data_IF_625102842303
#
_entry.id   IF_625102842303
#
_cell.length_a   1.000
_cell.length_b   1.000
_cell.length_c   1.000
_cell.angle_alpha   90.00
_cell.angle_beta   90.00
_cell.angle_gamma   90.00
#
_symmetry.space_group_name_H-M   'P 1'
#
loop_
_entity.id
_entity.type
_entity.pdbx_description
1 polymer ?
#
# COMPACT_ATOMS: atom_id res chain seq x y z
N UNK A 1 -15.51 20.53 14.99
CA UNK A 1 -14.18 20.39 15.38
C UNK A 1 -14.31 19.70 16.91
N UNK A 2 -15.48 20.04 17.35
CA UNK A 2 -15.39 18.68 18.80
C UNK A 2 -15.02 17.30 18.66
N UNK A 3 -15.80 17.43 17.53
CA UNK A 3 -15.65 15.21 17.16
C UNK A 3 -14.28 14.79 17.36
N UNK A 4 -13.13 15.80 16.64
CA UNK A 4 -12.09 15.26 15.99
C UNK A 4 -10.64 15.37 16.82
N UNK A 5 -9.82 14.38 17.37
CA UNK A 5 -8.51 14.92 18.07
C UNK A 5 -7.37 14.26 17.38
N UNK A 6 -6.36 14.99 17.86
CA UNK A 6 -4.64 14.53 17.59
C UNK A 6 -4.18 14.09 18.13
N UNK A 7 -4.07 12.59 17.80
CA UNK A 7 -3.09 11.32 18.18
C UNK A 7 -2.11 10.46 17.39
N UNK A 8 -1.24 9.84 17.83
CA UNK A 8 -0.25 8.81 17.06
C UNK A 8 -0.94 7.55 17.71
N UNK A 9 -0.79 6.54 16.84
CA UNK A 9 -1.39 5.03 17.21
C UNK A 9 -0.04 4.92 17.90
N UNK A 10 -0.96 4.13 19.48
CA UNK A 10 -0.04 3.59 20.61
C UNK A 10 0.94 5.05 20.96
N UNK A 11 0.99 6.41 21.02
CA UNK A 11 1.27 7.24 21.34
C UNK A 11 2.42 7.10 21.19
N UNK A 12 3.38 6.44 20.08
CA UNK A 12 3.99 6.84 19.26
C UNK A 12 4.45 7.92 18.85
N UNK A 13 5.70 8.82 18.98
CA UNK A 13 5.63 9.92 18.16
C UNK A 13 5.02 10.51 18.10
N UNK A 14 5.03 11.86 17.16
CA UNK A 14 4.43 12.88 17.37
C UNK A 14 3.41 12.88 17.17
N UNK A 15 2.12 13.58 17.46
CA UNK A 15 0.45 13.32 17.23
C UNK A 15 0.26 13.78 15.65
N UNK A 16 0.58 13.15 14.89
CA UNK A 16 0.62 13.68 12.79
C UNK A 16 -0.27 13.46 12.64
N UNK A 17 -1.21 12.57 12.86
CA UNK A 17 -2.71 12.31 12.53
C UNK A 17 -3.91 12.66 13.11
N UNK A 18 -4.82 14.09 12.48
CA UNK A 18 -6.28 13.89 13.04
C UNK A 18 -7.12 12.86 13.09
N UNK A 19 -7.75 12.58 13.95
CA UNK A 19 -8.43 11.23 13.89
C UNK A 19 -9.96 11.53 14.00
N UNK A 20 -10.64 11.25 13.21
CA UNK A 20 -12.36 11.17 13.29
C UNK A 20 -12.56 9.92 13.90
N UNK A 21 -13.06 9.79 14.70
CA UNK A 21 -13.80 8.43 15.85
C UNK A 21 -15.50 8.62 15.22
N UNK A 22 -15.60 7.23 15.15
CA UNK A 22 -17.34 7.26 15.27
C UNK A 22 -17.55 6.12 15.88
N UNK A 23 -18.86 6.19 16.27
CA UNK A 23 -19.74 4.95 17.09
C UNK A 23 -20.05 3.90 16.30
N UNK A 24 -20.42 3.03 16.87
CA UNK A 24 -21.29 1.87 16.01
C UNK A 24 -22.32 2.18 14.86
N UNK A 25 -22.84 3.02 15.55
CA UNK A 25 -24.21 3.43 14.63
C UNK A 25 -23.53 4.39 13.59
N UNK A 26 -23.33 5.07 14.16
CA UNK A 26 -21.82 6.23 12.31
C UNK A 26 -21.24 5.21 11.62
N UNK A 27 -20.35 4.35 11.77
CA UNK A 27 -19.69 3.11 11.49
C UNK A 27 -20.59 2.50 10.85
N UNK A 28 -21.81 1.89 11.11
CA UNK A 28 -23.00 0.89 10.26
C UNK A 28 -23.26 1.82 8.99
N UNK A 29 -23.85 3.03 8.91
CA UNK A 29 -24.46 4.08 8.40
C UNK A 29 -23.56 4.43 7.28
N UNK A 30 -22.15 4.71 7.05
CA UNK A 30 -20.93 4.98 6.54
C UNK A 30 -20.85 3.71 6.06
N UNK A 31 -20.86 2.29 6.25
CA UNK A 31 -20.35 1.35 5.62
C UNK A 31 -21.74 0.60 4.80
N UNK A 32 -22.70 1.16 5.09
CA UNK A 32 -24.01 0.69 4.06
C UNK A 32 -24.12 1.93 3.54
N UNK A 33 -23.56 2.89 3.36
CA UNK A 33 -23.49 4.15 2.22
C UNK A 33 -22.74 4.13 1.26
N UNK A 34 -21.37 3.03 1.56
CA UNK A 34 -20.40 2.61 0.79
C UNK A 34 -20.80 1.48 -0.19
N UNK A 35 -21.57 0.76 0.65
CA UNK A 35 -22.04 -0.95 -0.06
C UNK A 35 -23.01 0.18 -1.25
N UNK A 36 -23.67 0.58 -1.03
CA UNK A 36 -24.47 1.12 -2.35
C UNK A 36 -24.14 2.42 -2.98
N UNK A 37 -22.74 2.66 -2.62
CA UNK A 37 -22.11 3.62 -3.69
C UNK A 37 -21.96 3.61 -5.17
N UNK A 38 -22.57 4.35 -5.82
CA UNK A 38 -21.62 4.19 -7.41
C UNK A 38 -20.05 3.82 -7.79
N UNK A 39 -19.89 3.10 -8.13
CA UNK A 39 -18.42 2.59 -8.71
C UNK A 39 -18.43 3.38 -9.85
N UNK A 40 -17.41 3.53 -10.30
CA UNK A 40 -16.64 3.95 -11.81
C UNK A 40 -16.62 2.73 -12.27
N UNK A 41 -16.90 2.74 -13.81
CA UNK A 41 -16.74 1.17 -15.05
C UNK A 41 -15.33 0.97 -14.75
N UNK A 42 -14.82 0.27 -14.61
CA UNK A 42 -13.78 -0.70 -14.08
C UNK A 42 -13.45 -1.34 -15.61
N UNK A 43 -12.87 -1.12 -16.54
CA UNK A 43 -12.03 -1.85 -17.87
C UNK A 43 -11.96 -2.96 -17.87
N UNK A 44 -12.23 -4.17 -18.30
CA UNK A 44 -12.69 -5.76 -18.94
C UNK A 44 -11.13 -6.38 -18.02
N UNK A 45 -10.15 -5.38 -18.44
CA UNK A 45 -8.88 -6.03 -18.18
C UNK A 45 -8.27 -5.33 -17.13
N UNK A 46 -9.21 -4.61 -16.45
CA UNK A 46 -8.95 -3.93 -14.85
C UNK A 46 -9.59 -4.95 -14.08
N UNK A 47 -10.30 -5.79 -14.36
CA UNK A 47 -11.30 -6.45 -13.36
C UNK A 47 -9.92 -7.65 -13.17
N UNK A 48 -9.80 -7.81 -11.64
CA UNK A 48 -9.63 -9.25 -10.81
C UNK A 48 -8.57 -9.15 -9.69
N UNK A 49 -7.69 -8.47 -10.09
CA UNK A 49 -6.12 -8.68 -8.79
C UNK A 49 -5.70 -7.37 -7.98
N UNK A 50 -6.38 -6.80 -6.49
CA UNK A 50 -6.16 -5.97 -6.20
C UNK A 50 -5.44 -6.36 -5.37
N UNK A 51 -3.98 -5.84 -5.47
CA UNK A 51 -3.18 -5.95 -4.29
C UNK A 51 -3.42 -5.80 -2.97
N UNK A 52 -3.56 -6.48 -1.89
CA UNK A 52 -3.56 -6.18 -0.60
C UNK A 52 -3.78 -4.62 -0.29
N UNK A 53 -2.27 -4.02 -0.33
CA UNK A 53 -1.94 -2.96 0.11
C UNK A 53 -2.55 -1.94 -0.62
N UNK A 54 -3.06 -1.89 -1.81
CA UNK A 54 -3.49 -1.12 -2.84
C UNK A 54 -5.22 -1.00 -2.96
N UNK A 55 -5.81 -2.52 -2.17
CA UNK A 55 -7.46 -2.40 -2.06
C UNK A 55 -7.94 -1.04 -2.52
N UNK A 56 -9.46 -0.93 -3.44
CA UNK A 56 -9.91 -0.07 -3.11
C UNK A 56 -11.11 0.13 -1.51
N UNK A 57 -11.42 0.95 -0.93
CA UNK A 57 -12.07 0.64 0.46
C UNK A 57 -13.37 0.41 0.28
N UNK A 58 -14.43 0.09 -0.73
CA UNK A 58 -15.06 -0.38 -1.07
C UNK A 58 -15.34 -1.61 -1.65
N UNK A 59 -14.51 -2.18 -2.04
CA UNK A 59 -13.99 -3.41 -2.18
C UNK A 59 -13.89 -4.45 -1.17
N UNK A 60 -12.83 -3.81 0.02
CA UNK A 60 -11.92 -3.70 1.68
C UNK A 60 -14.05 -3.90 2.37
N UNK A 61 -14.80 -3.37 1.97
CA UNK A 61 -15.80 -2.98 2.48
C UNK A 61 -16.86 -4.47 2.04
N UNK A 62 -16.99 -4.78 0.75
CA UNK A 62 -17.81 -5.52 0.03
C UNK A 62 -17.15 -6.91 0.45
N UNK A 63 -15.89 -7.05 1.26
CA UNK A 63 -15.81 -8.27 1.91
C UNK A 63 -16.06 -9.29 3.49
N UNK A 64 -16.59 -7.82 4.31
CA UNK A 64 -16.94 -7.71 5.55
C UNK A 64 -16.78 -6.71 6.25
N UNK A 65 -17.50 -5.48 7.25
CA UNK A 65 -17.37 -4.73 7.84
C UNK A 65 -16.17 -4.84 8.98
N UNK A 66 -15.81 -6.12 9.24
CA UNK A 66 -14.30 -6.40 10.37
C UNK A 66 -13.20 -6.24 8.97
N UNK A 67 -13.30 -6.30 7.86
CA UNK A 67 -11.95 -5.55 6.84
C UNK A 67 -11.60 -4.28 7.48
N UNK A 68 -12.33 -3.19 6.94
CA UNK A 68 -12.40 -2.01 7.57
C UNK A 68 -11.93 -2.21 8.92
N UNK A 69 -12.66 -2.38 9.67
CA UNK A 69 -11.87 -2.24 11.14
C UNK A 69 -10.89 -2.78 11.66
N UNK A 70 -10.10 -4.12 10.85
CA UNK A 70 -8.75 -4.15 10.86
C UNK A 70 -7.60 -3.66 9.77
N UNK A 71 -8.28 -2.91 8.66
CA UNK A 71 -7.88 -2.04 7.61
C UNK A 71 -7.63 -0.84 8.23
N UNK A 72 -8.15 0.49 7.69
CA UNK A 72 -8.16 1.33 7.21
C UNK A 72 -8.46 2.37 8.17
N UNK A 73 -9.41 1.22 8.87
CA UNK A 73 -10.49 2.27 10.11
C UNK A 73 -10.20 1.98 11.11
N UNK A 74 -9.42 0.95 12.03
CA UNK A 74 -8.89 0.32 12.90
C UNK A 74 -8.54 1.09 14.00
N UNK A 75 -9.25 1.14 15.30
CA UNK A 75 -9.71 1.98 16.07
C UNK A 75 -8.32 1.61 17.42
N UNK A 76 -7.84 0.62 16.86
CA UNK A 76 -6.47 -0.48 18.54
C UNK A 76 -5.26 0.90 18.37
N UNK A 77 -5.30 1.04 19.48
CA UNK A 77 -4.49 2.78 20.07
C UNK A 77 -4.76 3.87 19.34
N UNK A 78 -5.80 3.96 19.27
CA UNK A 78 -6.31 5.46 18.66
C UNK A 78 -7.61 5.77 20.20
N UNK A 79 -7.29 5.84 21.22
CA UNK A 79 -8.01 6.23 22.56
C UNK A 79 -8.57 7.43 22.32
N UNK A 80 -9.63 7.99 22.02
CA UNK A 80 -9.99 9.02 22.62
C UNK A 80 -9.17 10.12 23.90
N UNK A 81 -8.60 11.38 23.70
CA UNK A 81 -7.69 11.51 24.58
C UNK A 81 -8.63 12.62 25.72
N UNK A 82 -9.76 12.94 25.22
CA UNK A 82 -11.08 13.46 26.19
C UNK A 82 -11.64 12.40 27.08
N UNK A 83 -11.82 11.47 26.74
CA UNK A 83 -13.16 10.39 26.89
C UNK A 83 -12.23 9.04 28.28
N UNK A 84 -10.61 8.84 27.24
CA UNK A 84 -10.03 7.62 27.57
C UNK A 84 -10.60 6.10 26.79
N UNK A 85 -11.49 6.60 25.95
CA UNK A 85 -12.16 5.09 25.72
C UNK A 85 -11.89 4.94 23.99
N UNK A 86 -11.71 3.72 24.09
CA UNK A 86 -11.64 3.18 22.51
C UNK A 86 -12.74 3.85 21.82
N UNK A 87 -13.07 4.47 20.51
CA UNK A 87 -14.00 4.55 19.17
C UNK A 87 -14.19 3.37 18.85
N UNK A 88 -15.42 3.22 18.17
CA UNK A 88 -15.74 1.74 17.25
C UNK A 88 -14.88 1.71 16.04
N UNK A 89 -15.00 2.72 15.44
CA UNK A 89 -13.98 3.17 14.25
C UNK A 89 -13.29 4.45 14.28
N UNK A 90 -12.13 4.94 13.29
CA UNK A 90 -11.51 5.37 13.11
C UNK A 90 -11.12 5.88 11.88
N UNK A 91 -11.59 7.21 11.30
CA UNK A 91 -10.97 7.77 9.69
C UNK A 91 -9.55 8.65 10.68
N UNK A 92 -8.40 8.15 9.82
CA UNK A 92 -7.35 9.10 10.24
C UNK A 92 -6.99 9.58 8.99
N UNK A 93 -6.70 10.98 8.96
CA UNK A 93 -6.41 12.16 8.22
C UNK A 93 -5.00 12.46 9.01
N UNK A 94 -4.14 12.87 7.32
CA UNK A 94 -2.82 13.00 7.72
C UNK A 94 -2.47 14.47 7.00
N UNK A 95 -1.99 15.24 7.97
CA UNK A 95 -1.54 16.53 6.95
C UNK A 95 -1.04 16.91 5.78
N UNK A 96 -1.22 17.50 4.86
CA UNK A 96 -0.37 17.32 3.89
C UNK A 96 0.64 18.54 3.01
N UNK A 97 -0.26 19.86 3.96
CA UNK A 97 0.37 21.12 3.76
C UNK A 97 1.46 21.38 5.00
N UNK A 98 2.14 22.49 5.16
CA UNK A 98 3.00 22.76 6.17
C UNK A 98 1.69 24.32 6.52
N UNK A 99 0.72 24.55 5.99
CA UNK A 99 -0.47 25.39 6.49
C UNK A 99 -1.54 24.81 7.64
N UNK A 100 -1.49 23.29 7.64
CA UNK A 100 -2.45 22.87 7.87
C UNK A 100 -3.80 22.94 7.63
N UNK A 101 -3.97 23.19 6.52
CA UNK A 101 -5.33 23.64 5.37
C UNK A 101 -5.77 22.33 4.78
N UNK A 102 -4.73 21.46 4.64
CA UNK A 102 -5.09 20.26 3.46
C UNK A 102 -4.54 19.26 4.17
N UNK A 103 -5.79 18.08 4.36
CA UNK A 103 -5.37 16.77 4.35
C UNK A 103 -6.22 15.65 3.97
N UNK A 104 -5.09 14.94 3.47
CA UNK A 104 -5.32 13.57 2.89
C UNK A 104 -6.18 12.02 3.62
N UNK A 105 -6.76 11.92 3.72
CA UNK A 105 -7.24 10.62 3.99
C UNK A 105 -6.85 9.06 4.12
N UNK A 106 -6.27 8.62 5.01
CA UNK A 106 -5.48 7.69 4.63
C UNK A 106 -6.21 6.28 5.03
N UNK A 107 -5.93 5.36 3.71
CA UNK A 107 -6.53 4.61 3.14
C UNK A 107 -7.68 4.28 2.28
N UNK A 108 -8.12 5.19 1.90
CA UNK A 108 -9.26 5.71 1.31
C UNK A 108 -9.11 5.69 -0.44
N UNK A 109 -8.14 4.81 -1.08
CA UNK A 109 -8.15 4.32 -2.19
C UNK A 109 -9.55 4.00 -2.96
N UNK A 110 -9.84 4.39 -4.07
CA UNK A 110 -11.23 4.18 -4.52
C UNK A 110 -11.62 4.23 -5.54
N UNK A 111 -12.53 3.58 -6.64
CA UNK A 111 -13.36 3.59 -7.72
C UNK A 111 -14.59 4.81 -7.67
N UNK A 112 -15.05 4.13 -6.69
CA UNK A 112 -16.45 5.66 -6.35
C UNK A 112 -16.47 6.72 -7.27
N UNK A 113 -17.40 6.68 -7.44
CA UNK A 113 -17.53 8.36 -8.22
C UNK A 113 -17.80 9.39 -7.61
N UNK A 114 -17.07 10.66 -8.26
CA UNK A 114 -17.31 11.71 -7.45
C UNK A 114 -18.23 12.39 -6.92
N UNK A 115 -19.02 12.07 -7.34
CA UNK A 115 -20.52 12.51 -5.95
C UNK A 115 -20.85 12.03 -4.82
N UNK A 116 -20.34 10.48 -5.76
CA UNK A 116 -20.89 9.24 -4.14
C UNK A 116 -19.29 9.52 -2.97
N UNK A 117 -18.14 9.39 -4.08
CA UNK A 117 -17.41 9.69 -2.71
C UNK A 117 -17.47 11.17 -1.95
N UNK A 118 -18.04 12.38 -2.27
CA UNK A 118 -18.33 13.53 -1.25
C UNK A 118 -19.58 13.20 -0.54
N UNK A 119 -20.43 11.78 -0.61
CA UNK A 119 -21.50 11.85 0.20
C UNK A 119 -21.44 10.59 1.13
N UNK A 120 -20.24 10.22 0.64
CA UNK A 120 -19.66 8.80 1.86
C UNK A 120 -19.09 9.82 3.06
N UNK A 121 -17.72 10.65 2.64
CA UNK A 121 -16.78 11.38 3.12
C UNK A 121 -17.74 12.09 4.60
N UNK A 122 -18.76 12.70 3.73
CA UNK A 122 -19.42 14.05 5.06
C UNK A 122 -20.49 12.78 5.72
N UNK A 123 -20.52 11.77 5.57
CA UNK A 123 -20.85 10.70 6.96
C UNK A 123 -19.90 10.58 7.71
N UNK A 124 -18.63 10.71 7.90
CA UNK A 124 -17.61 10.72 8.84
C UNK A 124 -18.00 11.90 9.89
N UNK A 125 -18.08 11.71 10.94
CA UNK A 125 -17.90 12.60 12.48
C UNK A 125 -16.79 13.19 12.04
N UNK A 126 -17.30 14.81 11.72
CA UNK A 126 -16.46 16.14 11.70
C UNK A 126 -15.41 16.09 10.31
N UNK A 127 -16.28 15.78 9.15
CA UNK A 127 -16.06 15.82 7.95
C UNK A 127 -17.43 15.93 7.29
N UNK A 128 -18.48 16.64 8.01
CA UNK A 128 -19.78 16.57 7.79
C UNK A 128 -20.31 17.88 6.99
N UNK A 129 -18.98 18.54 6.58
CA UNK A 129 -19.05 19.92 5.75
C UNK A 129 -17.61 20.24 5.30
N UNK A 130 -17.12 18.90 4.92
CA UNK A 130 -15.63 18.76 4.11
C UNK A 130 -15.84 19.64 2.85
N UNK A 131 -14.86 20.05 2.46
CA UNK A 131 -14.65 20.70 0.89
C UNK A 131 -13.51 19.53 0.04
N UNK A 132 -13.85 18.75 -0.70
CA UNK A 132 -13.18 18.31 -1.07
C UNK A 132 -12.28 18.83 -2.26
N UNK A 133 -10.93 19.17 -2.41
CA UNK A 133 -10.11 20.01 -2.97
C UNK A 133 -9.65 18.82 -4.24
N UNK A 134 -9.59 17.66 -4.16
CA UNK A 134 -8.77 16.34 -4.98
C UNK A 134 -9.76 15.27 -4.37
N UNK A 135 -10.70 14.06 -5.47
CA UNK A 135 -11.51 13.31 -5.57
C UNK A 135 -10.01 12.57 -5.71
N UNK A 136 -10.22 11.39 -5.11
CA UNK A 136 -9.64 10.21 -4.85
C UNK A 136 -9.80 9.16 -6.56
N UNK A 137 -8.90 8.60 -7.30
CA UNK A 137 -9.07 8.08 -8.48
C UNK A 137 -8.33 6.93 -8.51
N UNK A 138 -8.21 5.73 -8.36
CA UNK A 138 -7.56 4.76 -8.57
C UNK A 138 -6.48 4.80 -9.56
N UNK A 139 -5.44 4.13 -9.49
CA UNK A 139 -4.49 4.18 -10.38
C UNK A 139 -3.86 2.54 -10.71
N UNK A 140 -4.57 1.61 -11.82
CA UNK A 140 -3.57 0.33 -11.90
C UNK A 140 -1.95 0.45 -12.20
N UNK A 141 -1.15 -0.02 -11.50
CA UNK A 141 -0.05 0.22 -12.04
C UNK A 141 0.38 -1.18 -12.94
N UNK A 142 0.75 -1.19 -14.17
CA UNK A 142 0.66 -2.21 -15.15
C UNK A 142 2.49 -2.84 -14.88
N UNK A 143 2.51 -4.00 -14.60
CA UNK A 143 3.86 -4.87 -14.34
C UNK A 143 3.77 -5.96 -15.43
N UNK A 144 5.34 -6.32 -16.02
CA UNK A 144 5.33 -7.84 -16.49
C UNK A 144 5.56 -9.03 -15.66
N UNK A 145 5.07 -9.79 -15.96
CA UNK A 145 5.33 -10.91 -15.56
C UNK A 145 7.01 -11.53 -15.38
N UNK A 146 7.72 -11.07 -14.26
CA UNK A 146 9.28 -10.89 -14.29
C UNK A 146 10.16 -12.32 -14.10
N UNK A 147 9.02 -12.81 -13.13
CA UNK A 147 9.53 -14.23 -13.57
C UNK A 147 9.89 -15.57 -14.62
N UNK A 148 9.08 -14.79 -15.39
CA UNK A 148 8.91 -15.75 -16.50
C UNK A 148 10.29 -15.05 -17.81
N UNK A 149 10.28 -13.85 -17.43
CA UNK A 149 11.12 -13.17 -18.74
C UNK A 149 12.51 -12.25 -18.02
N UNK A 150 12.87 -11.99 -16.74
CA UNK A 150 13.75 -11.26 -16.48
C UNK A 150 14.64 -12.31 -15.61
N UNK A 151 16.25 -11.72 -15.76
CA UNK A 151 16.84 -12.45 -14.62
C UNK A 151 16.91 -11.85 -13.35
N UNK A 152 18.01 -12.02 -12.65
CA UNK A 152 18.76 -11.38 -10.92
C UNK A 152 19.30 -9.90 -11.47
N UNK A 153 19.74 -9.65 -12.69
CA UNK A 153 19.84 -8.44 -13.52
C UNK A 153 19.00 -7.16 -14.26
N UNK A 154 17.82 -7.73 -14.07
CA UNK A 154 17.01 -7.19 -14.44
C UNK A 154 16.75 -7.13 -16.20
N UNK A 155 17.47 -7.98 -17.13
CA UNK A 155 17.86 -8.36 -18.10
C UNK A 155 16.51 -9.58 -18.77
N UNK A 156 16.21 -9.21 -19.86
CA UNK A 156 15.48 -9.50 -20.70
C UNK A 156 16.21 -11.51 -20.92
N UNK A 157 15.55 -12.40 -20.39
CA UNK A 157 16.28 -13.72 -20.75
C UNK A 157 16.84 -14.20 -21.94
N UNK A 158 16.07 -13.29 -23.10
CA UNK A 158 15.71 -13.89 -24.77
C UNK A 158 16.65 -12.92 -25.33
N UNK A 159 17.11 -11.61 -24.48
CA UNK A 159 17.67 -10.16 -25.02
C UNK A 159 18.10 -9.60 -24.18
N UNK A 160 19.48 -10.04 -23.56
CA UNK A 160 20.15 -9.19 -22.54
C UNK A 160 20.69 -7.73 -22.99
N UNK A 161 20.14 -7.51 -24.33
CA UNK A 161 20.49 -5.87 -24.37
C UNK A 161 19.00 -4.72 -23.77
N UNK A 162 18.05 -5.53 -23.35
CA UNK A 162 17.15 -5.05 -23.12
C UNK A 162 16.83 -5.41 -21.02
N UNK A 163 16.96 -3.86 -20.49
CA UNK A 163 16.64 -4.48 -19.49
C UNK A 163 15.76 -3.31 -18.89
N UNK A 164 14.84 -4.21 -17.79
CA UNK A 164 13.43 -3.15 -17.07
C UNK A 164 13.85 -2.86 -15.46
N UNK A 165 13.39 -1.78 -15.38
CA UNK A 165 14.11 -1.43 -13.72
C UNK A 165 12.05 -1.08 -13.13
N UNK A 166 12.19 -0.76 -12.28
CA UNK A 166 11.22 0.13 -11.05
C UNK A 166 9.92 -0.86 -10.91
N UNK A 167 9.02 -0.25 -11.07
CA UNK A 167 7.86 -0.38 -10.62
C UNK A 167 7.14 -1.83 -11.75
N UNK A 168 7.62 -1.32 -12.67
CA UNK A 168 6.65 -2.52 -14.03
C UNK A 168 7.99 -3.50 -14.01
N UNK A 169 8.86 -4.00 -13.20
CA UNK A 169 9.28 -4.87 -13.04
C UNK A 169 8.46 -5.85 -12.06
N UNK A 170 7.82 -5.60 -11.04
CA UNK A 170 7.06 -5.73 -9.61
C UNK A 170 7.65 -5.33 -8.61
N UNK A 171 9.12 -4.17 -8.65
CA UNK A 171 9.57 -4.17 -7.57
C UNK A 171 8.38 -2.91 -7.02
N UNK A 172 7.53 -2.75 -6.04
CA UNK A 172 7.01 -2.01 -4.94
C UNK A 172 7.73 -1.04 -4.28
N UNK A 173 7.38 0.56 -4.54
CA UNK A 173 8.24 1.26 -3.49
C UNK A 173 9.01 2.11 -4.41
N UNK A 174 9.44 3.54 -3.79
CA UNK A 174 9.91 4.46 -4.46
C UNK A 174 11.68 4.10 -4.41
N UNK A 175 12.36 3.34 -2.78
CA UNK A 175 13.42 3.11 -2.98
C UNK A 175 13.68 1.96 -3.35
N UNK A 176 13.20 0.91 -3.31
CA UNK A 176 13.06 -0.36 -4.09
C UNK A 176 12.93 -0.15 -5.69
N UNK A 177 12.11 0.48 -6.39
CA UNK A 177 11.98 1.10 -7.42
C UNK A 177 13.56 1.84 -8.13
N UNK A 178 14.14 2.71 -7.25
CA UNK A 178 15.28 3.22 -7.33
C UNK A 178 16.63 2.67 -6.99
N UNK A 179 16.75 1.44 -6.51
CA UNK A 179 17.95 0.23 -6.28
C UNK A 179 17.28 -0.55 -7.38
N UNK A 180 16.39 -0.83 -8.41
CA UNK A 180 16.40 -1.87 -9.29
C UNK A 180 17.08 -1.35 -10.11
N UNK A 181 16.70 -0.25 -10.17
CA UNK A 181 17.22 0.82 -11.50
C UNK A 181 19.24 1.24 -11.53
N UNK A 182 19.30 1.09 -10.15
CA UNK A 182 20.70 0.78 -9.87
C UNK A 182 21.82 -0.38 -9.93
N UNK A 183 20.86 -1.52 -9.59
CA UNK A 183 21.17 -3.12 -9.71
C UNK A 183 21.12 -3.19 -11.61
N UNK A 184 19.95 -2.70 -12.60
CA UNK A 184 20.18 -2.58 -13.99
C UNK A 184 21.22 -1.87 -14.53
N UNK A 185 21.33 -0.72 -14.48
CA UNK A 185 22.31 0.10 -14.18
C UNK A 185 24.09 -0.25 -14.00
N UNK A 186 23.83 -0.55 -13.22
CA UNK A 186 25.36 -1.46 -12.41
C UNK A 186 25.67 -2.54 -13.55
N UNK A 187 24.86 -3.22 -13.79
CA UNK A 187 25.50 -4.41 -14.49
C UNK A 187 25.50 -4.14 -16.64
N UNK A 188 24.70 -3.03 -16.63
CA UNK A 188 24.38 -2.34 -17.89
C UNK A 188 26.07 -1.84 -18.38
N UNK A 189 26.66 -0.83 -17.19
CA UNK A 189 27.88 -0.38 -17.26
C UNK A 189 28.91 -1.03 -17.56
N UNK A 190 28.71 -2.49 -16.31
CA UNK A 190 29.70 -3.12 -16.23
C UNK A 190 29.69 -4.36 -17.78
N UNK A 191 28.80 -4.17 -18.30
CA UNK A 191 29.05 -4.96 -19.90
C UNK A 191 29.10 -4.43 -20.97
N UNK A 192 29.28 -2.85 -21.06
CA UNK A 192 29.67 -1.94 -21.83
C UNK A 192 31.19 -1.90 -21.78
N UNK A 193 31.75 -1.56 -20.32
CA UNK A 193 33.01 -1.65 -20.08
C UNK A 193 33.72 -3.09 -20.25
N UNK A 194 33.12 -4.44 -20.75
CA UNK A 194 33.83 -5.72 -20.74
C UNK A 194 34.23 -6.04 -19.49
N UNK A 195 33.37 -5.34 -18.30
CA UNK A 195 33.81 -6.26 -16.70
C UNK A 195 32.79 -6.98 -16.42
N UNK A 196 33.12 -7.82 -15.45
CA UNK A 196 32.27 -9.05 -14.91
C UNK A 196 30.67 -9.21 -14.60
N UNK A 197 29.93 -9.49 -14.15
CA UNK A 197 28.29 -9.17 -13.57
C UNK A 197 28.45 -9.17 -12.54
N UNK A 198 27.87 -8.30 -12.03
CA UNK A 198 27.23 -8.18 -10.59
C UNK A 198 25.95 -8.37 -10.08
N UNK A 199 26.27 -9.90 -9.23
CA UNK A 199 25.03 -10.71 -8.81
C UNK A 199 25.16 -9.72 -7.41
N UNK A 200 24.28 -9.43 -6.68
CA UNK A 200 23.91 -8.99 -5.04
C UNK A 200 23.98 -9.82 -4.50
N UNK A 201 23.95 -10.23 -3.80
CA UNK A 201 24.02 -10.95 -2.46
C UNK A 201 22.33 -11.40 -1.93
N UNK A 202 22.07 -12.77 -2.21
CA UNK A 202 20.63 -12.88 -1.09
C UNK A 202 20.53 -12.61 0.24
N UNK A 203 21.34 -11.97 0.49
CA UNK A 203 21.67 -12.00 2.15
C UNK A 203 21.14 -10.06 2.44
N UNK A 204 21.02 -9.67 1.13
CA UNK A 204 21.24 -7.91 1.44
C UNK A 204 19.54 -8.22 0.75
N UNK A 205 18.86 -7.08 1.12
CA UNK A 205 17.72 -6.69 0.45
C UNK A 205 17.75 -6.20 -1.09
N UNK A 206 18.37 -5.86 -1.34
CA UNK A 206 18.78 -5.83 -2.98
C UNK A 206 18.55 -7.17 -3.48
N UNK A 207 19.50 -7.64 -3.31
CA UNK A 207 19.66 -9.08 -3.97
C UNK A 207 18.54 -10.08 -3.34
N UNK A 208 18.39 -9.71 -2.35
CA UNK A 208 16.54 -10.66 -2.04
C UNK A 208 15.48 -10.45 -3.10
N UNK A 209 15.74 -9.29 -3.46
CA UNK A 209 14.78 -8.40 -4.46
C UNK A 209 14.47 -8.76 -6.02
N UNK A 210 16.15 -8.54 -5.89
CA UNK A 210 16.33 -8.68 -7.43
C UNK A 210 16.09 -10.77 -8.04
N UNK A 211 16.26 -11.60 -6.87
CA UNK A 211 16.15 -12.88 -6.94
C UNK A 211 14.30 -12.96 -6.81
N UNK A 212 13.58 -12.42 -5.78
CA UNK A 212 12.52 -12.44 -5.91
C UNK A 212 11.60 -12.47 -7.51
N UNK A 213 12.15 -11.19 -7.85
CA UNK A 213 11.48 -10.63 -9.17
C UNK A 213 11.63 -11.91 -10.50
N UNK A 214 13.29 -12.18 -10.44
CA UNK A 214 13.47 -13.30 -11.30
C UNK A 214 13.25 -14.69 -10.68
N UNK A 215 12.92 -15.49 -9.75
CA UNK A 215 12.71 -16.72 -9.14
C UNK A 215 11.64 -16.63 -8.71
N UNK A 216 10.07 -16.33 -8.72
CA UNK A 216 9.12 -16.43 -7.69
C UNK A 216 8.86 -17.73 -8.44
N UNK A 217 8.52 -18.85 -7.57
CA UNK A 217 8.14 -19.72 -7.95
C UNK A 217 6.38 -20.05 -8.40
N UNK A 218 5.72 -19.10 -8.94
CA UNK A 218 4.23 -19.23 -8.79
C UNK A 218 3.91 -18.24 -9.69
N UNK A 219 4.05 -18.80 -11.11
CA UNK A 219 3.89 -18.07 -12.36
C UNK A 219 2.51 -17.36 -12.04
N UNK A 220 1.64 -18.10 -11.99
CA UNK A 220 0.17 -17.48 -12.04
C UNK A 220 -0.36 -16.54 -10.65
N UNK A 221 0.74 -16.39 -9.72
CA UNK A 221 0.66 -15.72 -8.11
C UNK A 221 1.60 -14.55 -8.41
N UNK A 222 2.53 -14.07 -9.26
CA UNK A 222 3.12 -13.07 -8.79
C UNK A 222 2.59 -11.98 -8.75
N UNK A 223 3.57 -11.33 -7.65
CA UNK A 223 2.71 -10.51 -6.90
C UNK A 223 4.15 -8.78 -7.07
N UNK A 224 3.59 -7.99 -6.85
CA UNK A 224 4.06 -6.78 -6.81
C UNK A 224 4.24 -6.91 -5.28
N UNK A 225 5.51 -6.53 -5.08
CA UNK A 225 6.22 -6.56 -3.37
C UNK A 225 7.04 -5.33 -3.74
N UNK A 226 6.73 -4.81 -1.90
CA UNK A 226 7.58 -4.21 -1.01
C UNK A 226 9.01 -5.17 -0.69
N UNK A 227 10.10 -4.08 -0.67
CA UNK A 227 11.27 -5.31 0.20
C UNK A 227 10.88 -5.60 1.83
N UNK A 228 10.78 -6.60 2.00
CA UNK A 228 10.82 -7.03 3.52
C UNK A 228 11.32 -8.05 3.75
N UNK A 229 11.79 -8.51 5.37
CA UNK A 229 12.62 -9.26 5.60
C UNK A 229 12.24 -10.70 5.39
N UNK A 230 10.66 -11.18 5.14
CA UNK A 230 10.24 -12.79 3.93
C UNK A 230 11.15 -12.79 3.26
N UNK A 231 11.83 -11.59 2.66
CA UNK A 231 12.89 -12.59 1.53
C UNK A 231 14.00 -12.59 1.91
N UNK A 232 14.87 -12.35 2.89
CA UNK A 232 15.79 -11.91 3.19
C UNK A 232 16.53 -13.04 3.90
N UNK A 233 17.50 -14.12 3.13
CA UNK A 233 17.71 -15.25 3.55
C UNK A 233 17.72 -15.34 5.31
N UNK A 234 18.99 -14.20 5.42
CA UNK A 234 19.65 -14.35 7.01
C UNK A 234 18.28 -13.98 8.21
N UNK A 235 16.74 -13.22 7.79
CA UNK A 235 16.02 -13.02 8.75
C UNK A 235 15.48 -14.60 8.79
N UNK A 236 15.26 -15.46 7.89
CA UNK A 236 14.56 -17.03 7.80
C UNK A 236 15.23 -17.70 8.74
N UNK A 237 16.31 -17.70 8.68
CA UNK A 237 17.05 -18.64 9.30
C UNK A 237 17.23 -18.04 10.94
N UNK A 238 17.52 -17.26 11.43
CA UNK A 238 17.30 -16.54 12.47
C UNK A 238 16.17 -16.90 12.77
N UNK A 239 14.85 -16.63 12.67
CA UNK A 239 13.36 -16.87 12.74
C UNK A 239 13.18 -17.93 13.38
N UNK A 240 13.78 -18.85 12.71
CA UNK A 240 13.82 -20.41 12.81
C UNK A 240 14.66 -21.04 14.09
N UNK A 241 15.85 -20.39 14.55
CA UNK A 241 17.18 -20.84 15.52
C UNK A 241 16.31 -20.03 16.66
N UNK A 242 15.72 -19.22 16.75
CA UNK A 242 15.24 -18.65 18.23
C UNK A 242 13.57 -19.52 18.42
N UNK A 243 12.80 -19.98 18.03
CA UNK A 243 11.58 -20.56 18.26
C UNK A 243 10.73 -19.78 18.63
N UNK A 244 11.07 -18.26 17.56
CA UNK A 244 9.75 -17.34 17.90
C UNK A 244 8.54 -18.06 16.58
N UNK A 245 8.07 -18.96 16.74
CA UNK A 245 6.70 -19.71 16.51
C UNK A 245 5.82 -18.21 16.70
N UNK A 246 5.11 -18.08 15.54
CA UNK A 246 4.00 -17.40 15.18
C UNK A 246 2.70 -18.12 15.33
#
# INVERSE_FOLDING_TARGET
MDKVYLKSRYDKGEAAYLNCPMTEEEFNRFYDAVLEAEVAPVNEFEKEKYFEGCMPFEVMAGRGRKTLLFGPMKPVGLEDPKTGKRPYAVVQLRQDDAAGTLYNIVGFQTHLKWGAQKEVIQLIPGLENVDIVRYGVMHRNTFINSPDVLNEKYELINNDRIQFAGQMTGVEGYVESAASGLVAGINLAHKLLGKGEVIFPRETMIGSMAYYISHAKNEKNFQPMNANFGFCLLYTSDAADEGLGV
#
